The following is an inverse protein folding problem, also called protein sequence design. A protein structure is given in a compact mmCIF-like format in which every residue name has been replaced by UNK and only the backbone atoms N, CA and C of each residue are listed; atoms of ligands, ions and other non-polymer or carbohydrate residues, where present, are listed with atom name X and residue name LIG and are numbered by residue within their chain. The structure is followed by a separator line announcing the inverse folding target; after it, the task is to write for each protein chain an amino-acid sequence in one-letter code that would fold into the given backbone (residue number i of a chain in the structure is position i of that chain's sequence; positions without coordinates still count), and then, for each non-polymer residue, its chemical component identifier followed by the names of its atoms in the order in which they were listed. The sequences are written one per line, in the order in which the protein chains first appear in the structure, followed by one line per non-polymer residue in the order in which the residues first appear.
data_IF_869306598476
#
_entry.id   IF_869306598476
#
_cell.length_a   1.000
_cell.length_b   1.000
_cell.length_c   1.000
_cell.angle_alpha   90.00
_cell.angle_beta   90.00
_cell.angle_gamma   90.00
#
_symmetry.space_group_name_H-M   'P 1'
#
loop_
_entity.id
_entity.type
_entity.pdbx_description
1 polymer ?
#
# COMPACT_ATOMS: atom_id res chain seq x y z
N UNK A 1 -44.89 54.26 -59.60
CA UNK A 1 -44.49 52.44 -60.36
C UNK A 1 -43.39 51.99 -59.46
N UNK A 2 -43.06 50.70 -59.07
CA UNK A 2 -42.12 50.14 -58.73
C UNK A 2 -40.56 50.71 -58.45
N UNK A 3 -40.62 50.70 -57.60
CA UNK A 3 -38.89 50.10 -57.26
C UNK A 3 -38.01 49.51 -56.02
N UNK A 4 -37.74 48.32 -56.11
CA UNK A 4 -37.84 47.32 -55.11
C UNK A 4 -36.33 48.18 -54.08
N UNK A 5 -35.84 47.88 -52.85
CA UNK A 5 -34.22 47.90 -52.70
C UNK A 5 -34.53 47.02 -51.36
N UNK A 6 -33.67 45.87 -51.15
CA UNK A 6 -33.26 45.02 -50.49
C UNK A 6 -32.79 45.17 -49.60
N UNK A 7 -33.19 44.71 -48.06
CA UNK A 7 -32.03 44.74 -46.90
C UNK A 7 -32.15 43.62 -46.48
N UNK A 8 -30.69 42.96 -46.77
CA UNK A 8 -29.72 42.21 -46.25
C UNK A 8 -29.49 42.08 -44.20
N UNK A 9 -30.73 41.46 -43.98
CA UNK A 9 -30.15 41.22 -42.31
C UNK A 9 -29.59 40.36 -42.07
N UNK A 10 -28.01 40.82 -41.59
CA UNK A 10 -27.29 40.25 -40.72
C UNK A 10 -27.34 39.74 -39.57
N UNK A 11 -27.24 37.99 -39.16
CA UNK A 11 -27.64 37.57 -37.85
C UNK A 11 -26.47 37.26 -36.97
N UNK A 12 -25.95 38.28 -36.47
CA UNK A 12 -24.78 37.86 -35.32
C UNK A 12 -25.26 36.60 -34.60
N UNK A 13 -24.55 35.34 -34.89
CA UNK A 13 -24.34 34.60 -33.76
C UNK A 13 -23.52 34.88 -33.13
N UNK A 14 -24.51 34.84 -31.56
CA UNK A 14 -23.64 34.70 -30.10
C UNK A 14 -23.03 33.34 -30.11
N UNK A 15 -21.63 32.83 -30.59
CA UNK A 15 -21.31 31.74 -30.26
C UNK A 15 -21.06 31.43 -28.27
N UNK A 16 -21.70 30.84 -27.79
CA UNK A 16 -21.34 30.70 -26.48
C UNK A 16 -19.63 29.46 -26.62
N UNK A 17 -18.92 29.77 -25.96
CA UNK A 17 -17.88 29.13 -25.48
C UNK A 17 -18.41 28.31 -24.18
N UNK A 18 -18.75 27.16 -24.33
CA UNK A 18 -19.07 26.10 -22.94
C UNK A 18 -17.62 25.82 -22.82
N UNK A 19 -16.78 26.38 -21.59
CA UNK A 19 -15.48 25.81 -21.08
C UNK A 19 -16.29 24.61 -19.93
N UNK A 20 -16.08 23.46 -21.02
CA UNK A 20 -15.49 21.99 -20.23
C UNK A 20 -14.50 22.46 -19.28
N UNK A 21 -15.00 22.36 -17.72
CA UNK A 21 -14.16 22.11 -16.25
C UNK A 21 -13.99 20.84 -16.91
N UNK A 22 -12.69 20.57 -17.33
CA UNK A 22 -12.09 18.92 -16.97
C UNK A 22 -11.78 18.89 -15.32
N UNK A 23 -12.53 18.12 -15.14
CA UNK A 23 -12.94 17.33 -12.94
C UNK A 23 -11.48 16.93 -12.73
N UNK A 24 -10.59 17.50 -12.87
CA UNK A 24 -9.25 16.95 -11.88
C UNK A 24 -9.54 16.01 -11.10
N UNK A 25 -9.27 14.52 -11.64
CA UNK A 25 -9.26 13.55 -10.91
C UNK A 25 -8.25 13.65 -9.27
N UNK A 26 -9.40 13.05 -8.34
CA UNK A 26 -8.64 13.94 -7.50
C UNK A 26 -7.37 12.98 -6.66
N UNK A 27 -6.63 13.57 -6.34
CA UNK A 27 -4.81 12.81 -6.03
C UNK A 27 -5.45 12.00 -5.29
N UNK A 28 -4.87 10.81 -5.87
CA UNK A 28 -5.02 9.16 -4.89
C UNK A 28 -4.23 9.55 -4.07
N UNK A 29 -3.85 8.59 -3.05
CA UNK A 29 -3.42 8.37 -1.22
C UNK A 29 -1.58 8.37 -1.55
N UNK A 30 -1.40 8.61 -3.04
CA UNK A 30 0.42 7.48 -3.43
C UNK A 30 0.38 9.12 -4.04
N UNK A 31 1.72 9.22 -3.75
CA UNK A 31 3.32 10.29 -4.18
C UNK A 31 4.72 10.42 -4.08
N UNK A 32 5.28 9.89 -5.73
CA UNK A 32 6.79 9.67 -5.81
C UNK A 32 7.31 10.96 -5.04
N UNK A 33 8.63 10.26 -4.77
CA UNK A 33 9.09 11.05 -3.48
C UNK A 33 10.80 10.44 -3.35
N UNK A 34 11.54 11.29 -3.40
CA UNK A 34 13.49 10.70 -3.02
C UNK A 34 13.69 10.88 -1.67
N UNK A 35 14.68 9.96 -1.46
CA UNK A 35 15.08 10.18 -0.04
C UNK A 35 16.48 9.49 -0.45
N UNK A 36 17.83 10.25 0.14
CA UNK A 36 19.15 9.75 0.22
C UNK A 36 19.96 9.37 -1.77
N UNK A 37 19.09 9.87 -2.45
CA UNK A 37 19.33 9.85 -4.18
C UNK A 37 18.56 8.79 -4.37
N UNK A 38 17.62 7.46 -3.71
CA UNK A 38 16.85 7.18 -4.40
C UNK A 38 15.14 7.29 -4.58
N UNK A 39 14.58 7.02 -5.50
CA UNK A 39 12.98 7.33 -5.85
C UNK A 39 12.16 5.77 -5.29
N UNK A 40 10.99 6.67 -4.64
CA UNK A 40 10.06 5.65 -4.16
C UNK A 40 8.68 6.49 -4.50
N UNK A 41 7.66 5.43 -4.35
CA UNK A 41 6.29 6.02 -3.57
C UNK A 41 5.64 5.95 -2.66
N UNK A 42 5.45 6.68 -2.11
CA UNK A 42 4.61 6.43 -0.69
C UNK A 42 2.74 7.01 -1.03
N UNK A 43 2.48 5.91 -0.53
CA UNK A 43 0.97 5.69 -0.59
C UNK A 43 0.54 5.86 1.22
N UNK A 44 -0.18 7.45 1.39
CA UNK A 44 -0.29 7.79 2.85
C UNK A 44 -2.23 7.35 2.81
N UNK A 45 -2.66 6.86 4.10
CA UNK A 45 -3.81 6.60 3.99
C UNK A 45 -4.24 6.38 5.80
N UNK A 46 -5.08 7.74 6.15
CA UNK A 46 -5.76 7.79 6.89
C UNK A 46 -6.96 6.61 7.33
N UNK A 47 -7.15 6.11 8.02
CA UNK A 47 -7.92 5.38 8.73
C UNK A 47 -9.65 5.76 9.13
N UNK A 48 -9.09 7.02 9.44
CA UNK A 48 -10.29 7.80 9.51
C UNK A 48 -11.48 7.99 8.57
N UNK A 49 -11.14 8.27 7.25
CA UNK A 49 -11.35 8.80 5.89
C UNK A 49 -11.19 7.83 5.08
N UNK A 50 -10.64 7.00 5.24
CA UNK A 50 -10.54 5.35 4.22
C UNK A 50 -10.85 4.25 4.95
N UNK A 51 -10.85 3.25 4.41
CA UNK A 51 -10.58 1.56 4.47
C UNK A 51 -9.18 0.99 3.99
N UNK A 52 -8.20 0.64 5.05
CA UNK A 52 -7.50 -0.17 4.47
C UNK A 52 -7.98 -1.80 4.91
N UNK A 53 -7.71 -2.88 4.02
CA UNK A 53 -7.72 -4.25 3.82
C UNK A 53 -7.14 -4.99 3.43
N UNK A 54 -6.69 -5.88 3.78
CA UNK A 54 -6.26 -7.05 3.36
C UNK A 54 -7.24 -7.84 2.70
N UNK A 55 -6.39 -8.45 1.28
CA UNK A 55 -7.37 -9.74 0.58
C UNK A 55 -6.24 -10.82 0.41
N UNK A 56 -6.90 -11.89 0.39
CA UNK A 56 -6.21 -13.35 0.06
C UNK A 56 -6.97 -14.13 -1.08
N UNK A 57 -7.90 -14.39 -0.66
CA UNK A 57 -8.80 -15.18 -1.95
C UNK A 57 -10.47 -14.59 -2.32
N UNK A 58 -10.67 -14.87 -3.35
CA UNK A 58 -11.40 -14.13 -4.22
C UNK A 58 -12.96 -14.84 -3.66
N UNK A 59 -14.02 -14.60 -3.77
CA UNK A 59 -15.37 -15.27 -4.34
C UNK A 59 -15.37 -15.97 -3.87
N UNK A 60 -14.51 -17.14 -5.40
CA UNK A 60 -13.60 -18.66 -5.75
C UNK A 60 -12.89 -19.24 -5.07
N UNK A 61 -12.76 -18.52 -3.85
CA UNK A 61 -12.05 -19.50 -3.04
C UNK A 61 -10.50 -19.61 -2.93
N UNK A 62 -10.17 -18.87 -4.71
CA UNK A 62 -8.59 -18.81 -5.30
C UNK A 62 -8.12 -17.63 -4.46
N UNK A 63 -6.72 -17.49 -4.61
CA UNK A 63 -6.02 -16.70 -4.27
C UNK A 63 -6.31 -15.39 -5.85
N UNK A 64 -6.60 -14.58 -5.00
CA UNK A 64 -6.18 -13.26 -6.21
C UNK A 64 -4.85 -13.01 -6.80
N UNK A 65 -4.01 -13.71 -6.01
CA UNK A 65 -2.80 -13.80 -7.34
C UNK A 65 -1.77 -12.63 -7.79
N UNK A 66 -2.76 -11.53 -8.22
CA UNK A 66 -2.12 -10.79 -8.92
C UNK A 66 -3.13 -9.19 -8.66
N UNK A 67 -1.89 -8.24 -8.61
CA UNK A 67 -2.81 -6.66 -8.83
C UNK A 67 -4.08 -6.54 -9.43
N UNK A 68 -4.11 -6.24 -10.78
CA UNK A 68 -4.97 -6.73 -11.66
C UNK A 68 -6.29 -7.35 -11.50
N UNK A 69 -6.35 -8.83 -11.09
CA UNK A 69 -7.40 -9.62 -10.63
C UNK A 69 -7.95 -8.75 -9.44
N UNK A 70 -7.24 -7.99 -8.78
CA UNK A 70 -7.98 -7.55 -7.41
C UNK A 70 -8.42 -6.29 -7.98
N UNK A 71 -7.74 -5.40 -8.37
CA UNK A 71 -8.33 -4.27 -9.37
C UNK A 71 -9.44 -4.43 -9.76
N UNK A 72 -10.10 -5.73 -10.81
CA UNK A 72 -11.03 -5.75 -11.32
C UNK A 72 -12.17 -5.97 -10.28
N UNK A 73 -11.74 -7.11 -9.42
CA UNK A 73 -12.74 -7.32 -8.43
C UNK A 73 -13.41 -6.41 -7.77
N UNK A 74 -12.49 -4.79 -7.12
CA UNK A 74 -12.60 -3.98 -6.68
C UNK A 74 -13.27 -2.88 -7.30
N UNK A 75 -13.03 -2.83 -8.85
CA UNK A 75 -13.08 -1.34 -9.68
C UNK A 75 -12.77 -0.28 -8.88
N UNK A 76 -13.28 1.02 -9.16
CA UNK A 76 -12.89 1.90 -9.26
C UNK A 76 -12.51 2.66 -7.53
N UNK A 77 -13.35 1.91 -6.79
CA UNK A 77 -12.90 1.59 -5.44
C UNK A 77 -12.01 1.53 -4.78
N UNK A 78 -10.65 0.88 -5.30
CA UNK A 78 -9.45 0.73 -5.14
C UNK A 78 -8.28 1.39 -5.51
N UNK A 79 -8.35 2.47 -4.49
CA UNK A 79 -7.55 3.78 -4.35
C UNK A 79 -6.04 3.46 -4.86
N UNK A 80 -5.82 2.10 -4.12
CA UNK A 80 -4.15 1.73 -4.01
C UNK A 80 -4.27 0.31 -3.63
N UNK A 81 -3.07 -0.88 -3.88
CA UNK A 81 -2.58 -2.02 -3.36
C UNK A 81 -1.48 -2.25 -3.70
N UNK A 82 -1.37 -3.16 -3.02
CA UNK A 82 0.37 -3.46 -2.96
C UNK A 82 0.06 -5.04 -2.37
N UNK A 83 1.24 -6.48 -3.02
CA UNK A 83 1.83 -6.93 -1.86
C UNK A 83 1.85 -6.96 -0.65
N UNK A 84 1.18 -7.79 0.55
CA UNK A 84 0.86 -7.77 1.75
C UNK A 84 2.09 -8.67 2.23
N UNK A 85 1.83 -8.99 3.57
CA UNK A 85 2.94 -10.20 3.88
C UNK A 85 3.39 -11.24 3.12
N UNK A 86 4.30 -11.90 3.28
CA UNK A 86 5.64 -13.11 2.98
C UNK A 86 3.99 -14.40 2.88
N UNK A 87 4.12 -14.96 1.65
CA UNK A 87 3.62 -16.13 1.59
C UNK A 87 4.50 -17.19 0.99
N UNK A 88 4.04 -18.86 0.72
CA UNK A 88 4.67 -19.52 0.33
C UNK A 88 4.29 -20.10 -1.18
N UNK A 89 4.76 -21.21 -1.67
CA UNK A 89 4.87 -21.49 -2.84
C UNK A 89 2.69 -21.53 -3.58
N UNK A 90 2.22 -22.06 -2.71
CA UNK A 90 0.91 -21.84 -2.72
C UNK A 90 -0.17 -20.51 -2.84
N UNK A 91 0.62 -19.57 -2.64
CA UNK A 91 0.23 -18.14 -2.15
C UNK A 91 -0.11 -17.89 -0.88
N UNK A 92 -0.49 -19.03 -0.09
CA UNK A 92 -1.02 -18.75 1.57
C UNK A 92 0.05 -17.86 2.09
N UNK A 93 -0.23 -17.52 3.20
CA UNK A 93 0.20 -16.26 4.67
C UNK A 93 1.23 -17.11 5.17
N UNK A 94 2.39 -17.14 4.90
CA UNK A 94 3.56 -17.58 5.92
C UNK A 94 3.54 -17.28 7.30
N UNK A 95 2.60 -16.39 7.82
CA UNK A 95 2.20 -16.39 9.08
C UNK A 95 1.17 -15.90 9.35
N UNK A 96 0.94 -14.97 10.65
CA UNK A 96 -0.54 -14.91 10.76
C UNK A 96 -1.25 -14.25 9.75
N UNK A 97 -2.22 -14.32 9.57
CA UNK A 97 -3.29 -13.72 8.75
C UNK A 97 -4.87 -13.29 9.63
N UNK A 98 -5.76 -12.28 9.28
CA UNK A 98 -6.72 -12.01 9.38
C UNK A 98 -7.59 -11.53 8.82
N UNK A 99 -8.26 -11.30 7.71
CA UNK A 99 -9.29 -10.92 7.26
C UNK A 99 -10.86 -10.84 7.75
N UNK A 100 -11.63 -9.46 6.88
CA UNK A 100 -12.87 -9.60 7.85
C UNK A 100 -12.94 -10.16 9.27
N UNK A 101 -11.87 -9.98 10.32
CA UNK A 101 -12.14 -10.36 11.54
C UNK A 101 -11.90 -11.62 11.76
N UNK A 102 -12.16 -12.55 10.88
CA UNK A 102 -11.29 -14.00 10.92
C UNK A 102 -9.92 -14.26 10.91
N UNK A 103 -9.73 -15.23 11.77
CA UNK A 103 -7.84 -15.57 11.64
C UNK A 103 -8.21 -16.87 10.77
N UNK A 104 -7.28 -16.65 10.02
CA UNK A 104 -7.28 -17.59 8.38
C UNK A 104 -5.76 -18.26 8.63
N UNK A 105 -4.77 -17.72 9.57
CA UNK A 105 -3.62 -18.00 9.75
C UNK A 105 -3.19 -18.01 10.91
N UNK A 106 -2.69 -18.99 11.78
CA UNK A 106 -2.00 -18.46 12.86
C UNK A 106 -0.49 -17.81 13.03
N UNK A 107 -0.04 -17.05 14.20
CA UNK A 107 1.05 -16.33 14.05
C UNK A 107 2.28 -17.61 13.87
N UNK A 108 3.57 -17.34 13.14
CA UNK A 108 4.50 -18.33 12.97
C UNK A 108 5.50 -17.27 14.08
N UNK A 109 5.75 -18.27 15.30
CA UNK A 109 7.00 -17.69 16.11
C UNK A 109 8.13 -18.51 15.90
N UNK A 110 8.24 -19.48 14.66
CA UNK A 110 9.49 -20.01 14.79
C UNK A 110 10.49 -19.44 14.59
N UNK A 111 12.11 -19.81 14.67
CA UNK A 111 13.19 -18.81 14.17
C UNK A 111 13.15 -19.89 13.13
N UNK A 112 14.08 -19.36 12.16
CA UNK A 112 14.68 -20.10 10.84
C UNK A 112 15.41 -19.44 9.97
N UNK A 113 15.62 -19.75 8.55
CA UNK A 113 16.57 -18.71 7.94
C UNK A 113 15.62 -17.77 7.34
N UNK A 114 15.95 -16.92 6.71
CA UNK A 114 15.60 -15.72 5.80
C UNK A 114 14.86 -14.32 6.05
N UNK A 115 14.22 -13.56 5.86
CA UNK A 115 13.56 -12.35 5.98
C UNK A 115 12.85 -12.71 7.14
N UNK A 116 11.86 -13.34 7.07
CA UNK A 116 10.67 -14.04 7.54
C UNK A 116 11.07 -13.99 9.27
N UNK A 117 12.12 -15.00 9.15
CA UNK A 117 12.44 -15.15 10.40
C UNK A 117 13.75 -14.00 11.30
N UNK A 118 14.15 -13.23 10.56
CA UNK A 118 15.01 -12.18 11.02
C UNK A 118 14.19 -11.00 12.07
N UNK A 119 14.31 -11.87 13.54
CA UNK A 119 13.50 -11.07 14.56
C UNK A 119 14.37 -10.16 15.28
N UNK A 120 13.73 -8.72 15.31
CA UNK A 120 11.53 -8.90 15.78
C UNK A 120 11.26 -8.85 14.08
N UNK A 121 9.99 -9.91 13.79
CA UNK A 121 9.34 -9.63 12.77
C UNK A 121 8.51 -9.13 13.26
N UNK A 122 7.30 -8.84 12.62
CA UNK A 122 6.04 -8.21 13.19
C UNK A 122 4.42 -8.09 12.53
N UNK A 123 3.25 -7.73 13.13
CA UNK A 123 2.32 -7.63 12.53
C UNK A 123 2.16 -6.19 12.57
N UNK A 124 1.68 -6.18 11.35
CA UNK A 124 0.42 -4.95 10.57
C UNK A 124 -0.74 -5.41 10.85
N UNK A 125 -1.66 -5.18 11.56
CA UNK A 125 -3.56 -4.78 11.87
C UNK A 125 -3.78 -3.28 11.86
N UNK A 126 -5.05 -3.59 11.71
CA UNK A 126 -6.10 -3.00 11.44
C UNK A 126 -7.10 -3.21 12.63
N UNK A 127 -7.77 -1.77 13.28
CA UNK A 127 -8.79 -2.81 14.23
C UNK A 127 -10.09 -1.22 14.57
N UNK A 128 -10.75 -1.10 13.37
CA UNK A 128 -11.76 0.12 13.44
C UNK A 128 -11.03 1.05 12.92
N UNK A 129 -10.68 2.20 13.23
CA UNK A 129 -9.90 3.53 12.51
C UNK A 129 -8.40 3.42 13.48
N UNK A 130 -8.06 2.72 13.74
CA UNK A 130 -6.88 2.31 14.30
C UNK A 130 -6.13 1.19 13.26
N UNK A 131 -4.76 1.65 13.45
CA UNK A 131 -3.27 0.52 12.84
C UNK A 131 -2.63 0.43 13.62
N UNK A 132 -1.80 -0.46 13.65
CA UNK A 132 -0.48 -1.00 14.16
C UNK A 132 0.51 -1.49 13.44
N UNK A 133 1.86 -1.40 13.26
CA UNK A 133 2.72 -2.22 13.36
C UNK A 133 3.63 -2.38 14.21
N UNK A 134 3.32 -3.60 15.64
CA UNK A 134 4.07 -4.10 16.44
C UNK A 134 4.84 -5.73 16.33
N UNK A 135 5.75 -5.67 16.99
CA UNK A 135 6.43 -6.93 16.84
C UNK A 135 5.45 -8.01 16.99
N UNK A 136 5.58 -9.15 17.00
CA UNK A 136 5.04 -10.09 16.65
C UNK A 136 4.26 -11.02 18.29
N UNK A 137 5.37 -11.29 19.31
CA UNK A 137 5.09 -11.55 20.28
C UNK A 137 4.02 -10.82 21.22
N UNK A 138 4.78 -9.47 21.17
CA UNK A 138 3.63 -8.36 21.79
C UNK A 138 2.44 -8.57 21.14
N UNK A 139 2.23 -8.24 19.85
CA UNK A 139 0.58 -8.39 19.36
C UNK A 139 0.17 -9.33 20.10
N UNK A 140 0.47 -11.08 20.06
CA UNK A 140 -0.21 -12.56 20.76
C UNK A 140 -0.13 -11.89 22.28
N UNK A 141 0.26 -10.93 22.89
CA UNK A 141 -0.10 -10.52 24.20
C UNK A 141 -0.83 -9.81 24.68
N UNK A 142 -1.23 -8.56 23.52
CA UNK A 142 -2.16 -7.81 23.29
C UNK A 142 -3.29 -8.21 23.16
N UNK A 143 -3.51 -9.48 23.00
CA UNK A 143 -5.29 -9.95 22.51
C UNK A 143 -5.61 -8.80 21.77
N UNK A 144 -5.40 -7.73 21.01
CA UNK A 144 -5.70 -7.41 19.62
C UNK A 144 -6.85 -8.05 18.88
N UNK A 145 -8.28 -7.45 18.80
CA UNK A 145 -9.21 -7.55 18.09
C UNK A 145 -8.74 -7.30 16.71
N UNK A 146 -7.98 -7.42 15.69
CA UNK A 146 -8.23 -7.34 14.37
C UNK A 146 -9.25 -7.18 13.34
N UNK A 147 -9.39 -6.09 12.93
CA UNK A 147 -10.30 -6.50 11.63
C UNK A 147 -9.78 -7.18 10.65
N UNK A 148 -8.44 -6.92 10.73
CA UNK A 148 -6.97 -7.32 9.23
C UNK A 148 -6.04 -7.26 9.74
N UNK A 149 -5.28 -8.39 9.95
CA UNK A 149 -3.32 -8.68 10.04
C UNK A 149 -2.95 -9.30 9.54
N UNK A 150 -1.89 -8.43 8.88
CA UNK A 150 -0.77 -9.32 8.53
C UNK A 150 1.06 -9.73 8.77
N UNK A 151 1.34 -10.90 9.44
CA UNK A 151 2.47 -11.31 9.76
C UNK A 151 4.01 -11.16 8.64
N UNK A 152 4.68 -10.15 8.72
CA UNK A 152 5.78 -10.07 7.95
C UNK A 152 7.36 -10.15 8.67
N UNK A 153 8.00 -10.02 8.13
CA UNK A 153 9.68 -9.75 8.70
C UNK A 153 10.75 -9.43 7.30
N UNK A 154 11.69 -8.49 8.48
CA UNK A 154 11.93 -7.96 9.48
C UNK A 154 10.84 -7.05 9.58
N UNK A 155 10.68 -6.71 11.29
CA UNK A 155 10.30 -4.92 11.35
C UNK A 155 12.03 -4.16 10.84
N UNK A 156 11.33 -2.79 10.09
CA UNK A 156 12.57 -2.31 9.60
C UNK A 156 12.61 -1.04 10.62
N UNK A 157 11.00 -0.42 11.32
CA UNK A 157 11.81 0.46 12.57
C UNK A 157 10.92 -0.22 14.00
N UNK A 158 12.01 0.00 15.10
CA UNK A 158 10.58 -0.11 16.25
C UNK A 158 11.21 1.15 17.03
N UNK A 159 10.00 1.85 17.43
CA UNK A 159 10.46 2.44 18.59
C UNK A 159 10.95 3.43 18.35
N UNK A 160 10.69 4.20 16.75
CA UNK A 160 11.89 5.02 16.07
C UNK A 160 13.03 4.35 16.09
N UNK A 161 13.94 3.60 16.51
CA UNK A 161 15.14 3.10 16.50
C UNK A 161 15.00 1.77 15.03
N UNK A 162 16.39 1.90 13.85
CA UNK A 162 16.44 0.89 12.75
C UNK A 162 16.71 -0.16 13.72
N UNK A 163 15.88 -1.47 13.02
CA UNK A 163 16.09 -3.25 13.81
C UNK A 163 17.57 -3.12 13.75
N UNK A 164 18.31 -3.73 14.50
CA UNK A 164 19.56 -4.03 14.78
C UNK A 164 20.61 -4.77 14.48
N UNK A 165 19.51 -5.52 13.52
CA UNK A 165 20.16 -6.61 12.30
C UNK A 165 20.18 -6.20 11.08
N UNK A 166 19.59 -5.17 10.74
CA UNK A 166 19.75 -4.55 9.79
C UNK A 166 21.14 -3.35 9.29
N UNK A 167 21.93 -3.78 8.35
CA UNK A 167 23.04 -2.57 8.39
C UNK A 167 22.80 -1.73 7.23
N UNK A 168 23.60 -0.90 7.56
CA UNK A 168 23.19 0.70 7.29
C UNK A 168 23.05 0.87 5.92
N UNK A 169 24.87 0.23 5.16
CA UNK A 169 24.95 -0.31 3.87
C UNK A 169 25.11 -1.55 3.65
N UNK A 170 24.04 -2.45 3.77
CA UNK A 170 23.91 -4.14 3.70
C UNK A 170 24.25 -4.53 2.04
N UNK A 171 24.34 -5.77 1.53
CA UNK A 171 24.90 -5.76 0.34
C UNK A 171 23.99 -6.33 -0.48
N UNK A 172 22.37 -6.70 0.37
CA UNK A 172 20.99 -6.73 -0.39
C UNK A 172 20.42 -5.56 -1.30
N UNK A 173 20.79 -5.57 -2.11
CA UNK A 173 19.56 -4.33 -3.03
C UNK A 173 18.46 -5.69 -3.82
N UNK A 174 17.46 -4.93 -3.22
CA UNK A 174 16.11 -5.27 -3.94
C UNK A 174 15.07 -4.07 -3.98
N UNK A 175 14.20 -4.39 -4.63
CA UNK A 175 12.93 -3.77 -4.69
C UNK A 175 12.20 -3.87 -3.62
N UNK A 176 11.93 -3.39 -2.70
CA UNK A 176 11.59 -3.31 -1.41
C UNK A 176 10.00 -2.60 -1.11
N UNK A 177 8.83 -3.24 -0.70
CA UNK A 177 7.32 -2.73 -0.26
C UNK A 177 7.62 -2.70 1.26
N UNK A 178 6.55 -2.10 1.71
CA UNK A 178 6.80 -1.77 3.37
C UNK A 178 5.32 -1.02 3.68
N UNK A 179 4.86 -0.67 5.35
CA UNK A 179 3.95 -0.69 5.84
C UNK A 179 4.70 0.05 6.77
N UNK A 180 4.37 1.49 7.11
CA UNK A 180 4.76 2.26 8.70
C UNK A 180 3.36 2.83 9.01
N UNK A 181 3.33 3.20 10.49
CA UNK A 181 2.60 3.74 10.80
C UNK A 181 3.28 4.89 11.69
N UNK A 182 1.91 5.94 11.35
CA UNK A 182 2.33 7.44 11.88
C UNK A 182 2.11 7.66 13.80
N UNK A 183 2.75 8.86 14.26
CA UNK A 183 2.72 8.51 15.49
C UNK A 183 0.68 8.66 16.46
N UNK A 184 0.43 9.01 15.45
CA UNK A 184 -1.26 9.53 15.52
C UNK A 184 -2.24 8.26 15.52
N UNK A 185 -1.53 6.90 15.30
CA UNK A 185 -2.45 5.90 15.19
C UNK A 185 -3.48 5.35 14.14
N UNK A 186 -3.60 6.31 13.12
CA UNK A 186 -4.75 6.23 12.53
C UNK A 186 -4.24 6.30 11.05
N UNK A 187 -2.99 6.92 10.70
CA UNK A 187 -2.65 6.98 9.75
C UNK A 187 -1.54 5.60 9.09
N UNK A 188 -1.74 5.07 8.11
CA UNK A 188 -0.74 3.92 7.52
C UNK A 188 -0.08 4.60 6.53
N UNK A 189 1.10 4.41 6.50
CA UNK A 189 1.89 4.80 5.26
C UNK A 189 2.82 3.72 4.58
N UNK A 190 2.10 3.56 3.32
CA UNK A 190 2.70 1.69 2.41
C UNK A 190 3.83 2.97 1.71
N UNK A 191 4.93 1.88 1.41
CA UNK A 191 6.03 2.40 0.61
C UNK A 191 6.84 1.24 -0.63
N UNK A 192 7.00 1.80 -1.30
CA UNK A 192 8.30 0.79 -2.56
C UNK A 192 8.87 1.82 -3.28
N UNK A 193 10.17 0.96 -3.12
CA UNK A 193 11.29 1.43 -3.88
C UNK A 193 10.98 1.49 -5.58
N UNK A 194 11.27 2.49 -6.32
CA UNK A 194 11.56 2.42 -8.20
C UNK A 194 12.49 1.23 -8.37
N UNK A 195 13.45 1.31 -7.66
CA UNK A 195 14.76 1.08 -7.98
C UNK A 195 15.35 -0.21 -6.63
N UNK A 196 16.55 -0.84 -6.55
CA UNK A 196 16.64 -1.45 -5.74
C UNK A 196 17.84 -0.98 -4.96
N UNK A 197 17.02 -0.99 -4.16
CA UNK A 197 17.94 -0.26 -2.40
C UNK A 197 18.27 -1.00 -1.28
N UNK A 198 19.23 -1.01 -0.63
CA UNK A 198 19.37 -1.74 1.00
C UNK A 198 18.22 -1.63 1.76
N UNK A 199 18.54 -2.62 2.53
CA UNK A 199 17.52 -2.70 3.45
C UNK A 199 17.81 -1.54 4.73
N UNK A 200 18.79 -0.87 5.09
CA UNK A 200 19.19 0.03 5.79
C UNK A 200 18.78 1.82 5.17
N UNK A 201 18.71 1.63 3.34
CA UNK A 201 17.67 2.73 3.15
C UNK A 201 16.87 2.89 3.37
N UNK A 202 15.91 1.76 3.34
CA UNK A 202 14.55 1.58 3.09
C UNK A 202 14.07 1.73 4.75
N UNK A 203 14.86 1.00 5.77
CA UNK A 203 14.63 1.71 6.78
C UNK A 203 14.38 2.71 7.20
N UNK A 204 15.62 3.95 6.77
CA UNK A 204 16.15 5.29 7.28
C UNK A 204 14.88 5.99 6.48
N UNK A 205 14.12 5.78 5.06
CA UNK A 205 13.11 6.21 4.53
C UNK A 205 12.00 6.46 5.83
N UNK A 206 11.20 5.21 6.07
CA UNK A 206 10.57 4.93 7.07
C UNK A 206 10.34 5.57 8.39
N UNK A 207 11.70 5.55 8.86
CA UNK A 207 12.31 6.55 10.22
C UNK A 207 12.28 7.79 9.83
N UNK A 208 13.19 8.28 9.08
CA UNK A 208 13.79 9.55 8.62
C UNK A 208 12.65 10.67 7.95
N UNK A 209 12.34 10.26 6.65
CA UNK A 209 11.61 10.84 5.77
C UNK A 209 9.72 11.07 6.17
N UNK A 210 9.30 9.35 6.18
CA UNK A 210 8.54 9.33 6.40
C UNK A 210 7.73 9.18 7.88
N UNK A 211 8.80 9.63 9.19
CA UNK A 211 8.34 9.87 10.79
C UNK A 211 7.16 8.67 11.24
N UNK A 212 7.60 7.02 10.71
CA UNK A 212 7.02 6.47 11.11
C UNK A 212 8.08 5.82 12.40
N UNK A 213 7.06 5.31 13.76
CA UNK A 213 8.02 4.74 14.65
C UNK A 213 8.19 3.88 14.67
N UNK A 214 7.00 2.82 13.93
CA UNK A 214 7.12 1.62 13.39
C UNK A 214 6.92 1.43 12.02
N UNK A 215 7.95 0.72 11.70
CA UNK A 215 7.42 -0.33 10.33
C UNK A 215 7.98 -1.35 9.85
N UNK A 216 7.47 -2.17 9.11
CA UNK A 216 7.18 -3.47 8.94
C UNK A 216 7.56 -3.71 7.38
N UNK A 217 8.84 -4.54 6.90
CA UNK A 217 9.33 -4.69 5.79
C UNK A 217 7.81 -6.40 5.28
N UNK A 218 7.48 -5.64 4.15
CA UNK A 218 6.36 -6.95 3.51
C UNK A 218 6.87 -7.90 3.02
N UNK A 219 6.31 -8.15 1.88
CA UNK A 219 7.27 -9.41 0.90
C UNK A 219 8.42 -9.12 0.14
N UNK A 220 9.35 -10.14 0.07
CA UNK A 220 10.66 -9.40 -0.71
C UNK A 220 11.09 -10.84 -1.43
N UNK A 221 10.05 -11.42 -2.00
CA UNK A 221 10.25 -12.28 -3.04
C UNK A 221 10.02 -11.49 -4.42
N UNK A 222 8.40 -10.74 -4.03
CA UNK A 222 8.08 -9.43 -5.24
C UNK A 222 7.84 -8.32 -4.58
N UNK A 223 8.05 -7.05 -5.42
CA UNK A 223 7.39 -5.56 -4.80
C UNK A 223 6.65 -5.51 -5.73
N UNK A 224 5.16 -4.90 -5.62
CA UNK A 224 4.30 -4.25 -6.68
C UNK A 224 3.41 -3.41 -6.28
N UNK A 225 3.10 -2.58 -7.35
CA UNK A 225 1.82 -1.10 -6.77
C UNK A 225 0.77 -1.29 -8.08
N UNK A 226 -0.20 -0.88 -7.45
CA UNK A 226 -1.27 -0.62 -8.28
C UNK A 226 -1.78 0.78 -7.56
N UNK A 227 -1.49 1.89 -7.99
CA UNK A 227 -1.97 3.36 -7.86
C UNK A 227 -2.52 4.06 -9.06
N UNK A 228 -3.92 4.01 -9.28
CA UNK A 228 -4.18 4.82 -10.67
C UNK A 228 -4.16 6.04 -10.55
N UNK A 229 -4.02 6.76 -9.68
CA UNK A 229 -3.41 8.41 -9.80
C UNK A 229 -2.54 8.52 -10.04
N UNK A 230 -1.37 8.07 -10.21
CA UNK A 230 0.30 7.62 -10.95
C UNK A 230 0.17 6.92 -12.48
N UNK A 231 -1.10 6.49 -12.40
CA UNK A 231 -1.31 5.89 -14.24
C UNK A 231 -0.66 4.18 -14.22
N UNK A 232 -0.15 3.49 -12.61
CA UNK A 232 0.83 2.32 -12.52
C UNK A 232 -0.12 1.52 -12.30
N UNK A 233 -0.05 -0.01 -12.58
CA UNK A 233 -0.59 -1.17 -12.30
C UNK A 233 0.92 -2.15 -12.51
N UNK A 234 1.68 -2.53 -11.54
CA UNK A 234 2.07 -3.57 -11.43
C UNK A 234 2.24 -4.91 -12.46
N UNK A 235 2.68 -5.45 -13.31
CA UNK A 235 3.04 -6.82 -13.58
C UNK A 235 3.82 -7.44 -12.85
N UNK A 236 3.46 -8.60 -11.96
CA UNK A 236 4.14 -9.39 -11.53
C UNK A 236 4.60 -11.23 -11.41
N UNK A 237 5.30 -11.48 -10.78
CA UNK A 237 4.96 -12.84 -10.44
C UNK A 237 3.83 -13.20 -9.76
N UNK A 238 3.21 -14.45 -9.75
CA UNK A 238 1.69 -14.51 -8.55
C UNK A 238 2.37 -14.09 -7.44
N UNK A 239 1.57 -13.42 -7.25
CA UNK A 239 1.25 -12.62 -5.48
C UNK A 239 0.22 -13.18 -4.25
N UNK A 240 1.02 -13.49 -3.30
CA UNK A 240 -0.11 -13.85 -2.27
C UNK A 240 -0.94 -12.93 -1.68
N UNK A 241 -0.83 -12.77 -0.55
CA UNK A 241 -1.99 -11.73 0.38
C UNK A 241 -1.47 -10.67 0.07
N UNK A 242 -2.59 -9.24 -0.45
CA UNK A 242 -2.84 -8.17 -0.59
C UNK A 242 -2.85 -6.92 0.09
N UNK A 243 -2.60 -5.99 0.19
CA UNK A 243 -3.32 -4.95 0.67
C UNK A 243 -3.51 -3.73 0.30
N UNK A 244 -4.73 -3.43 0.27
CA UNK A 244 -5.44 -2.08 -0.32
C UNK A 244 -6.24 -0.87 0.51
N UNK A 245 -6.39 0.21 -0.20
CA UNK A 245 -7.15 1.24 0.42
C UNK A 245 -8.47 1.19 -0.68
N UNK A 246 -9.36 1.83 0.23
CA UNK A 246 -10.95 1.68 -0.26
C UNK A 246 -11.61 2.86 0.75
N UNK A 247 -12.59 3.54 -0.65
CA UNK A 247 -13.73 4.47 0.40
C UNK A 247 -14.19 4.13 1.59
N UNK A 248 -14.55 4.70 2.93
CA UNK A 248 -15.44 4.01 4.10
C UNK A 248 -16.51 3.82 3.46
#
# INVERSE_FOLDING_TARGET
MSSRNGGLRAALGCAMLVWTAAAAASPGPCEPMTHEGERFVACTVDLRRARVKLFWRGADGLPYGSLGRLASAQGPRLSFAMNAGMYNADLAPVGLYVEDGREMKVANTANGPGNFHLKPNGVFYVSGDKVGVVETGRYLRSRVKADYATQSGPMLVIGGRIHPKISTNGPSLKIRNGVGVKPDGHTAVFAISEGPVTFGAFARLFRDALNCPNALFLDGSVSSLYAPALNRSDLSRPLGPLVGAVPR
#
